data_IF_232795923277
#
_entry.id   IF_232795923277
#
_cell.length_a   1.000
_cell.length_b   1.000
_cell.length_c   1.000
_cell.angle_alpha   90.00
_cell.angle_beta   90.00
_cell.angle_gamma   90.00
#
_symmetry.space_group_name_H-M   'P 1'
#
loop_
_entity.id
_entity.type
_entity.pdbx_description
1 polymer ?
#
# COMPACT_ATOMS: atom_id res chain seq x y z
N UNK A 1 -21.33 8.01 -12.81
CA UNK A 1 -19.94 7.39 -11.99
C UNK A 1 -20.46 6.16 -11.22
N UNK A 2 -19.52 5.09 -10.56
CA UNK A 2 -19.97 3.84 -9.99
C UNK A 2 -19.24 4.12 -8.94
N UNK A 3 -19.58 3.15 -8.22
CA UNK A 3 -19.33 2.77 -6.65
C UNK A 3 -18.02 2.23 -6.49
N UNK A 4 -17.02 2.96 -5.21
CA UNK A 4 -15.91 2.54 -4.91
C UNK A 4 -15.96 0.74 -5.03
N UNK A 5 -16.54 0.01 -4.81
CA UNK A 5 -16.58 -1.53 -4.63
C UNK A 5 -16.75 -1.73 -5.86
N UNK A 6 -18.13 -1.49 -6.58
CA UNK A 6 -17.89 -1.89 -8.02
C UNK A 6 -16.94 -1.75 -8.86
N UNK A 7 -16.27 -1.00 -8.90
CA UNK A 7 -14.76 -0.69 -10.03
C UNK A 7 -14.14 -1.54 -9.34
N UNK A 8 -13.58 -2.02 -7.92
CA UNK A 8 -12.57 -2.69 -7.38
C UNK A 8 -13.49 -4.10 -7.80
N UNK A 9 -14.28 -4.54 -7.46
CA UNK A 9 -14.98 -5.97 -8.14
C UNK A 9 -14.80 -5.70 -9.72
N UNK A 10 -14.86 -5.00 -10.64
CA UNK A 10 -14.60 -5.18 -11.94
C UNK A 10 -12.86 -5.67 -12.19
N UNK A 11 -12.08 -4.55 -11.42
CA UNK A 11 -10.63 -4.56 -11.37
C UNK A 11 -10.40 -6.32 -10.75
N UNK A 12 -10.77 -6.69 -10.17
CA UNK A 12 -11.00 -8.08 -9.63
C UNK A 12 -11.00 -9.10 -10.85
N UNK A 13 -12.24 -9.13 -11.16
CA UNK A 13 -12.69 -9.71 -12.70
C UNK A 13 -11.72 -9.43 -13.51
N UNK A 14 -11.15 -8.53 -14.10
CA UNK A 14 -10.25 -8.80 -15.40
C UNK A 14 -8.84 -8.63 -14.97
N UNK A 15 -8.64 -8.60 -13.76
CA UNK A 15 -6.81 -8.96 -13.34
C UNK A 15 -6.96 -9.91 -12.70
N UNK A 16 -6.33 -11.05 -12.95
CA UNK A 16 -5.39 -12.39 -12.57
C UNK A 16 -4.52 -12.22 -12.01
N UNK A 17 -4.39 -12.14 -9.91
CA UNK A 17 -3.20 -11.86 -9.82
C UNK A 17 -1.51 -13.02 -9.60
N UNK A 18 -2.37 -14.27 -9.73
CA UNK A 18 -2.02 -15.20 -9.72
C UNK A 18 -0.50 -15.14 -11.28
N UNK A 19 -1.13 -13.80 -12.70
CA UNK A 19 -0.86 -13.86 -13.80
C UNK A 19 -0.02 -12.42 -13.40
N UNK A 20 -0.66 -11.53 -12.96
CA UNK A 20 -0.19 -10.21 -13.30
C UNK A 20 0.83 -9.93 -12.70
N UNK A 21 0.80 -10.22 -10.81
CA UNK A 21 1.42 -9.76 -9.83
C UNK A 21 2.67 -10.39 -9.86
N UNK A 22 3.61 -9.23 -10.16
CA UNK A 22 4.96 -9.50 -10.54
C UNK A 22 6.43 -8.83 -9.73
N UNK A 23 6.26 -9.17 -8.07
CA UNK A 23 6.69 -8.11 -7.11
C UNK A 23 7.60 -9.67 -6.70
N UNK A 24 9.11 -9.45 -7.42
CA UNK A 24 10.33 -10.26 -7.26
C UNK A 24 10.88 -10.36 -6.29
N UNK A 25 11.53 -11.21 -5.29
CA UNK A 25 12.43 -10.81 -4.21
C UNK A 25 13.12 -11.90 -4.39
N UNK A 26 14.80 -11.65 -3.73
CA UNK A 26 15.17 -12.69 -3.39
C UNK A 26 16.04 -12.59 -2.19
N UNK A 27 16.16 -14.31 -1.60
CA UNK A 27 16.09 -15.07 -0.31
C UNK A 27 17.74 -15.12 0.21
N UNK A 28 18.33 -14.69 -0.04
CA UNK A 28 19.38 -14.57 0.24
C UNK A 28 20.48 -14.38 1.43
N UNK A 29 19.06 -14.28 2.19
CA UNK A 29 19.41 -13.63 3.96
C UNK A 29 19.52 -14.89 4.79
N UNK A 30 20.58 -14.72 6.05
CA UNK A 30 20.62 -15.64 6.99
C UNK A 30 19.47 -15.70 8.04
N UNK A 31 18.30 -14.85 7.63
CA UNK A 31 17.55 -15.10 8.27
C UNK A 31 16.02 -15.90 7.99
N UNK A 32 16.29 -16.85 6.97
CA UNK A 32 15.43 -17.72 6.72
C UNK A 32 16.90 -19.57 6.41
N UNK A 33 15.85 -20.33 7.00
CA UNK A 33 16.57 -21.71 6.62
C UNK A 33 16.24 -22.10 5.36
N UNK A 34 17.38 -23.35 4.82
CA UNK A 34 17.43 -23.79 3.39
C UNK A 34 15.67 -24.04 3.53
N UNK A 35 15.24 -25.20 4.22
CA UNK A 35 13.91 -25.50 4.07
C UNK A 35 13.09 -24.45 3.52
N UNK A 36 13.22 -23.72 4.35
CA UNK A 36 12.06 -22.18 4.35
C UNK A 36 12.45 -21.47 3.02
N UNK A 37 13.59 -21.43 2.98
CA UNK A 37 14.11 -20.81 1.17
C UNK A 37 13.70 -21.83 0.13
N UNK A 38 13.53 -23.12 0.22
CA UNK A 38 13.28 -24.23 -0.94
C UNK A 38 11.73 -24.03 -0.73
N UNK A 39 11.03 -24.26 0.50
CA UNK A 39 9.59 -23.95 0.31
C UNK A 39 8.87 -23.18 -0.50
N UNK A 40 9.62 -21.65 -0.15
CA UNK A 40 9.25 -20.74 -1.06
C UNK A 40 9.96 -20.37 -2.74
N UNK A 41 10.59 -21.11 -2.88
CA UNK A 41 10.84 -20.99 -4.21
C UNK A 41 10.11 -22.59 -5.51
N UNK A 42 9.68 -23.19 -4.50
CA UNK A 42 8.59 -24.18 -5.12
C UNK A 42 7.31 -23.66 -5.74
N UNK A 43 7.30 -22.61 -5.10
CA UNK A 43 6.04 -21.56 -5.49
C UNK A 43 5.61 -21.63 -7.10
N UNK A 44 4.71 -21.74 -7.98
CA UNK A 44 4.40 -21.82 -9.36
C UNK A 44 4.70 -19.93 -9.32
N UNK A 45 4.09 -19.21 -9.00
CA UNK A 45 4.28 -17.94 -9.62
C UNK A 45 4.41 -16.82 -8.63
N UNK A 46 4.65 -15.85 -8.83
CA UNK A 46 5.46 -14.90 -7.90
C UNK A 46 3.91 -14.52 -6.76
N UNK A 47 3.08 -14.57 -6.99
CA UNK A 47 2.04 -13.71 -6.19
C UNK A 47 1.82 -15.21 -5.29
N UNK A 48 1.98 -16.20 -5.20
CA UNK A 48 1.61 -17.11 -4.50
C UNK A 48 3.27 -17.31 -3.50
N UNK A 49 4.29 -16.94 -4.32
CA UNK A 49 5.20 -16.50 -3.65
C UNK A 49 5.52 -15.93 -2.80
N UNK A 50 4.67 -14.49 -2.74
CA UNK A 50 4.61 -13.29 -1.82
C UNK A 50 3.74 -13.79 -0.66
N UNK A 51 2.77 -14.62 -0.95
CA UNK A 51 1.67 -14.90 0.27
C UNK A 51 2.40 -15.88 1.26
N UNK A 52 2.87 -16.85 0.40
CA UNK A 52 3.77 -18.05 1.32
C UNK A 52 4.36 -17.24 2.30
N UNK A 53 5.45 -16.31 1.59
CA UNK A 53 6.47 -15.24 2.34
C UNK A 53 5.83 -14.24 3.82
N UNK A 54 4.70 -13.94 2.93
CA UNK A 54 3.41 -13.35 4.09
C UNK A 54 3.24 -14.40 5.89
N UNK A 55 2.85 -15.36 5.58
CA UNK A 55 2.55 -16.74 6.50
C UNK A 55 3.26 -16.82 6.97
N UNK A 56 4.87 -17.04 6.70
CA UNK A 56 6.36 -17.65 6.89
C UNK A 56 6.43 -16.34 7.84
N UNK A 57 6.77 -15.20 7.32
CA UNK A 57 7.34 -13.90 8.47
C UNK A 57 6.02 -14.21 9.57
N UNK A 58 5.01 -14.04 9.28
CA UNK A 58 3.53 -13.91 10.49
C UNK A 58 4.37 -14.67 11.60
N UNK A 59 4.30 -16.21 10.98
CA UNK A 59 4.38 -17.32 12.23
C UNK A 59 6.09 -17.14 12.71
N UNK A 60 7.08 -16.70 12.16
CA UNK A 60 8.38 -16.48 12.73
C UNK A 60 8.50 -14.99 13.44
N UNK A 61 7.87 -14.26 13.14
CA UNK A 61 7.37 -12.88 13.88
C UNK A 61 7.01 -13.05 15.59
N UNK A 62 5.78 -14.49 15.00
CA UNK A 62 4.90 -14.30 16.22
C UNK A 62 4.42 -13.64 16.87
N UNK A 63 3.79 -12.24 16.31
CA UNK A 63 3.14 -10.88 16.42
C UNK A 63 4.08 -10.12 17.02
N UNK A 64 5.24 -10.25 17.25
CA UNK A 64 6.56 -9.55 18.08
C UNK A 64 7.06 -8.57 16.92
N UNK A 65 6.83 -7.13 17.36
CA UNK A 65 7.62 -6.14 16.41
C UNK A 65 9.03 -5.46 17.17
N UNK A 66 9.52 -6.87 17.83
CA UNK A 66 10.99 -6.75 18.38
C UNK A 66 11.64 -6.03 17.35
N UNK A 67 13.02 -5.25 17.23
CA UNK A 67 14.28 -4.95 16.52
C UNK A 67 14.38 -6.13 16.20
N UNK A 68 14.52 -6.96 15.10
CA UNK A 68 15.45 -8.10 14.56
C UNK A 68 15.64 -7.56 13.16
N UNK A 69 17.04 -8.39 12.34
CA UNK A 69 17.35 -8.37 11.02
C UNK A 69 16.13 -8.53 10.23
N UNK A 70 15.25 -9.32 10.36
CA UNK A 70 14.01 -9.98 9.83
C UNK A 70 13.37 -8.24 8.91
N UNK A 71 13.49 -7.11 9.89
CA UNK A 71 13.11 -5.87 9.82
C UNK A 71 13.60 -5.20 8.96
N UNK A 72 15.13 -5.19 8.75
CA UNK A 72 15.80 -4.46 7.63
C UNK A 72 15.93 -5.33 6.46
N UNK A 73 15.52 -6.66 6.33
CA UNK A 73 15.52 -7.08 5.17
C UNK A 73 14.17 -7.31 4.84
N UNK A 74 13.25 -7.09 5.27
CA UNK A 74 11.52 -6.44 4.80
C UNK A 74 11.52 -5.39 3.71
N UNK A 75 12.61 -4.39 4.65
CA UNK A 75 12.99 -2.92 4.35
C UNK A 75 13.39 -3.10 3.09
N UNK A 76 14.84 -3.55 3.21
CA UNK A 76 16.01 -3.42 2.43
C UNK A 76 15.87 -4.67 1.39
N UNK A 77 15.91 -5.69 1.54
CA UNK A 77 15.78 -6.49 0.12
C UNK A 77 14.39 -6.84 -0.19
N UNK A 78 13.62 -7.29 0.52
CA UNK A 78 12.34 -7.92 -0.20
C UNK A 78 11.62 -6.01 -0.84
N UNK A 79 11.86 -5.27 -0.14
CA UNK A 79 11.14 -3.78 0.22
C UNK A 79 11.87 -2.96 -1.41
N UNK A 80 13.16 -3.19 -1.54
CA UNK A 80 13.86 -2.74 -2.73
C UNK A 80 14.34 -0.96 -2.09
N UNK A 81 14.14 -1.05 -0.44
CA UNK A 81 14.80 0.54 0.21
C UNK A 81 16.31 0.23 0.56
N UNK A 82 17.44 0.01 0.10
CA UNK A 82 18.47 -0.16 0.11
C UNK A 82 19.28 1.08 1.33
N UNK A 83 18.41 2.25 1.00
CA UNK A 83 18.79 3.30 1.86
C UNK A 83 18.21 3.10 3.50
N UNK A 84 17.61 2.43 3.54
CA UNK A 84 16.96 2.20 5.30
C UNK A 84 18.06 0.81 5.71
N UNK A 85 19.14 1.29 6.08
CA UNK A 85 20.19 0.71 6.12
C UNK A 85 20.21 0.40 8.01
N UNK A 86 20.68 -0.57 8.37
CA UNK A 86 20.89 -0.66 9.77
C UNK A 86 21.95 0.48 10.71
N UNK A 87 21.31 0.93 11.48
CA UNK A 87 22.10 2.58 11.67
C UNK A 87 21.19 2.89 12.96
N UNK A 88 21.15 3.45 13.80
CA UNK A 88 20.69 4.17 15.37
C UNK A 88 19.51 4.81 15.20
N UNK A 89 19.26 5.68 14.02
CA UNK A 89 18.15 6.33 13.68
C UNK A 89 16.89 5.37 13.10
N UNK A 90 17.29 4.50 12.11
CA UNK A 90 16.58 3.53 11.52
C UNK A 90 16.12 2.51 12.94
N UNK A 91 16.94 1.94 13.67
CA UNK A 91 16.45 1.35 14.50
C UNK A 91 15.79 2.15 15.79
N UNK A 92 15.58 3.43 15.84
CA UNK A 92 14.71 4.38 16.64
C UNK A 92 13.28 4.55 15.52
N UNK A 93 13.60 4.39 14.65
CA UNK A 93 12.51 4.88 13.81
C UNK A 93 11.40 3.43 13.77
N UNK A 94 11.95 2.27 13.78
CA UNK A 94 11.16 1.03 13.65
C UNK A 94 10.23 0.70 15.28
N UNK A 95 11.37 1.01 16.42
CA UNK A 95 11.40 0.85 17.68
C UNK A 95 9.48 1.96 17.98
N UNK A 96 10.22 3.21 17.27
CA UNK A 96 8.77 4.24 17.61
C UNK A 96 7.65 3.73 16.96
N UNK A 97 7.79 3.31 15.91
CA UNK A 97 6.29 2.68 14.99
C UNK A 97 6.00 1.52 15.68
N UNK A 98 6.59 0.30 16.38
CA UNK A 98 5.88 -0.13 17.09
C UNK A 98 5.00 0.08 18.16
N UNK A 99 5.51 0.72 18.60
CA UNK A 99 4.89 1.63 20.14
C UNK A 99 3.73 2.09 19.66
N UNK A 100 3.91 3.35 18.39
CA UNK A 100 3.00 3.78 17.73
C UNK A 100 1.58 3.20 17.43
N UNK A 101 1.91 1.42 16.73
CA UNK A 101 0.82 0.95 16.36
C UNK A 101 -0.24 0.71 17.58
N UNK A 102 0.32 0.40 18.50
CA UNK A 102 -0.51 0.11 20.14
C UNK A 102 -1.28 0.67 20.13
N UNK A 103 -0.74 2.61 19.86
CA UNK A 103 -1.74 3.68 20.30
C UNK A 103 -2.27 4.15 18.90
N UNK A 104 -2.50 3.45 17.60
CA UNK A 104 -3.14 3.51 16.70
C UNK A 104 -2.92 5.48 16.33
N UNK A 105 -1.75 5.73 16.60
CA UNK A 105 -1.75 7.11 15.91
C UNK A 105 -0.04 7.32 15.57
N UNK A 106 0.18 7.71 14.23
CA UNK A 106 1.43 7.83 13.85
C UNK A 106 2.26 9.45 14.26
N UNK A 107 3.25 9.39 14.34
CA UNK A 107 3.63 10.87 14.50
C UNK A 107 4.37 11.18 13.20
N UNK A 108 4.29 12.35 13.47
CA UNK A 108 4.93 12.79 11.51
C UNK A 108 5.96 12.42 10.71
N UNK A 109 7.38 11.98 12.03
CA UNK A 109 8.80 11.34 11.61
C UNK A 109 8.47 10.39 11.01
N UNK A 110 7.69 9.60 12.20
CA UNK A 110 7.21 7.92 11.49
C UNK A 110 6.32 8.30 10.31
N UNK A 111 5.22 8.58 10.12
CA UNK A 111 4.59 9.13 8.85
C UNK A 111 5.17 9.11 7.66
N UNK A 112 6.69 10.30 7.67
CA UNK A 112 7.47 10.49 7.11
C UNK A 112 8.43 8.94 6.16
N UNK A 113 8.39 8.29 7.33
CA UNK A 113 9.14 6.48 6.76
C UNK A 113 8.05 5.68 6.42
N UNK A 114 6.80 5.44 6.17
CA UNK A 114 5.44 4.80 6.49
C UNK A 114 5.99 3.92 5.33
N UNK A 115 5.83 4.22 4.03
CA UNK A 115 6.31 2.90 3.07
C UNK A 115 7.31 1.88 3.23
N UNK A 116 8.38 2.63 4.03
CA UNK A 116 9.05 1.76 4.62
C UNK A 116 8.55 0.59 5.85
N UNK A 117 7.91 1.60 6.77
CA UNK A 117 7.82 0.85 8.14
C UNK A 117 6.18 0.23 7.79
N UNK A 118 5.64 0.35 7.00
CA UNK A 118 4.21 -0.58 6.73
C UNK A 118 4.42 -1.99 6.02
N UNK A 119 5.18 -2.02 5.36
CA UNK A 119 6.18 -3.22 5.26
C UNK A 119 6.42 -4.12 6.32
N UNK A 120 6.81 -3.46 7.53
CA UNK A 120 7.17 -4.47 8.56
C UNK A 120 5.75 -4.76 9.15
N UNK A 121 4.73 -4.19 9.70
CA UNK A 121 3.79 -4.85 10.00
C UNK A 121 2.94 -4.99 8.93
N UNK A 122 2.54 -5.44 7.62
CA UNK A 122 1.76 -5.89 7.35
C UNK A 122 3.24 -7.34 6.98
N UNK A 123 3.89 -7.73 7.10
CA UNK A 123 4.30 -8.85 7.48
C UNK A 123 4.20 -9.70 8.52
N UNK A 124 4.19 -8.78 9.78
CA UNK A 124 3.90 -9.06 11.48
C UNK A 124 2.91 -9.46 11.52
N UNK A 125 1.78 -8.66 11.12
CA UNK A 125 0.16 -8.99 11.32
C UNK A 125 -0.66 -8.58 9.95
N UNK A 126 -0.47 -9.72 9.29
CA UNK A 126 -0.63 -9.40 7.82
C UNK A 126 -2.65 -9.18 7.71
N UNK A 127 -2.85 -9.72 8.78
CA UNK A 127 -4.89 -9.78 9.09
C UNK A 127 -5.22 -8.48 9.24
N UNK A 128 -4.43 -7.38 10.23
CA UNK A 128 -4.89 -5.93 10.46
C UNK A 128 -4.26 -4.96 9.77
N UNK A 129 -2.75 -5.14 8.98
CA UNK A 129 -2.05 -4.17 8.24
C UNK A 129 -1.68 -4.60 6.97
N UNK A 130 -1.94 -3.40 5.75
CA UNK A 130 -1.06 -3.42 4.48
C UNK A 130 -0.08 -2.38 4.29
N UNK A 131 0.59 -2.25 3.10
CA UNK A 131 1.74 -2.14 2.61
C UNK A 131 1.22 -0.44 2.06
N UNK A 132 1.28 0.77 2.83
CA UNK A 132 1.32 1.88 2.24
C UNK A 132 2.43 2.90 1.64
N UNK A 133 2.25 1.89 0.10
CA UNK A 133 3.65 1.91 -1.04
C UNK A 133 2.50 3.30 -1.83
N UNK A 134 3.31 4.13 -2.51
CA UNK A 134 3.32 5.45 -3.33
C UNK A 134 1.76 4.70 -4.21
N UNK A 135 2.10 3.27 -4.85
CA UNK A 135 1.22 3.08 -6.18
C UNK A 135 0.25 2.79 -5.62
N UNK A 136 0.03 1.85 -4.41
CA UNK A 136 -1.18 1.65 -3.84
C UNK A 136 -1.81 2.55 -3.31
N UNK A 137 -1.37 3.24 -2.82
CA UNK A 137 -2.16 5.24 -2.33
C UNK A 137 -2.49 5.68 -3.21
N UNK A 138 -1.58 5.96 -4.66
CA UNK A 138 -2.00 6.30 -5.97
C UNK A 138 -3.47 5.33 -6.46
N UNK A 139 -3.68 4.29 -6.79
CA UNK A 139 -4.47 2.99 -6.93
C UNK A 139 -5.64 3.83 -6.35
N UNK A 140 -5.64 4.03 -4.89
CA UNK A 140 -7.23 4.01 -4.35
C UNK A 140 -7.73 5.42 -4.14
N UNK A 141 -6.72 6.33 -4.40
CA UNK A 141 -7.09 7.61 -4.46
C UNK A 141 -7.81 7.83 -5.88
N UNK A 142 -7.38 7.68 -6.64
CA UNK A 142 -7.83 7.56 -8.20
C UNK A 142 -9.06 6.92 -8.14
N UNK A 143 -9.27 5.92 -7.58
CA UNK A 143 -10.61 5.17 -7.66
C UNK A 143 -11.50 5.71 -6.84
N UNK A 144 -11.23 6.13 -5.58
CA UNK A 144 -12.06 7.11 -4.78
C UNK A 144 -12.17 8.18 -5.48
N UNK A 145 -11.65 9.25 -6.11
CA UNK A 145 -11.39 10.00 -6.55
C UNK A 145 -12.76 9.87 -8.09
N UNK A 146 -12.46 9.13 -8.69
CA UNK A 146 -13.37 8.61 -9.76
C UNK A 146 -14.50 7.92 -9.66
N UNK A 147 -15.06 7.47 -8.52
CA UNK A 147 -16.36 6.57 -7.87
C UNK A 147 -17.09 8.15 -7.48
N UNK A 148 -18.51 6.74 -7.04
CA UNK A 148 -19.15 8.10 -6.26
C UNK A 148 -19.09 8.29 -4.97
N UNK A 149 -17.87 7.55 -4.48
CA UNK A 149 -18.14 7.89 -3.00
C UNK A 149 -17.86 9.10 -2.30
N UNK A 150 -18.56 9.62 -1.57
CA UNK A 150 -18.13 11.41 -1.15
C UNK A 150 -17.89 11.64 0.73
N UNK A 151 -17.77 10.26 1.01
CA UNK A 151 -17.61 9.92 2.91
C UNK A 151 -16.10 9.55 2.80
N UNK A 152 -15.63 9.70 2.35
CA UNK A 152 -14.04 8.69 2.10
C UNK A 152 -13.27 9.99 1.84
N UNK A 153 -12.76 10.52 2.98
CA UNK A 153 -11.05 11.39 2.78
C UNK A 153 -9.92 11.21 2.07
N UNK A 154 -8.88 11.51 1.16
CA UNK A 154 -8.00 10.80 0.56
C UNK A 154 -7.41 10.36 1.54
N UNK A 155 -6.05 9.91 1.28
CA UNK A 155 -4.61 9.20 1.34
C UNK A 155 -4.15 9.86 1.42
N UNK A 156 -2.86 10.56 2.55
CA UNK A 156 -2.16 11.50 2.13
C UNK A 156 -0.85 10.81 1.32
N UNK A 157 -0.23 11.43 0.00
CA UNK A 157 0.76 10.59 -0.76
C UNK A 157 1.90 10.13 0.15
N UNK A 158 2.27 8.92 0.29
CA UNK A 158 3.87 8.70 0.68
C UNK A 158 4.77 9.38 -0.46
N UNK A 159 6.57 9.07 0.11
CA UNK A 159 7.37 9.98 -0.93
C UNK A 159 7.49 8.61 -2.17
N UNK A 160 6.78 8.90 -3.18
CA UNK A 160 6.99 7.78 -4.14
C UNK A 160 8.40 8.16 -5.37
N UNK A 161 9.05 7.48 -6.00
CA UNK A 161 10.27 6.97 -6.90
C UNK A 161 9.55 7.16 -8.27
N UNK A 162 8.52 6.23 -8.61
CA UNK A 162 7.18 5.96 -9.90
C UNK A 162 7.49 7.09 -10.81
N UNK A 163 7.95 7.37 -11.65
CA UNK A 163 8.25 8.68 -12.50
C UNK A 163 6.75 8.22 -13.36
N UNK A 164 6.13 7.24 -13.74
CA UNK A 164 4.50 7.10 -14.44
C UNK A 164 3.39 8.17 -13.49
N UNK A 165 4.14 7.69 -12.05
CA UNK A 165 2.64 8.24 -11.46
C UNK A 165 3.15 9.75 -11.06
N UNK A 166 4.40 9.91 -11.06
CA UNK A 166 4.97 11.59 -10.28
C UNK A 166 4.52 12.15 -11.32
N UNK A 167 4.88 11.93 -12.72
CA UNK A 167 4.35 12.79 -13.86
C UNK A 167 2.64 14.02 -13.74
N UNK A 168 1.96 12.78 -12.84
CA UNK A 168 0.65 13.05 -12.18
C UNK A 168 0.21 13.04 -11.18
N UNK A 169 0.26 14.58 -10.35
CA UNK A 169 0.61 14.56 -9.22
C UNK A 169 -1.14 14.14 -8.62
N UNK A 170 -1.23 13.01 -8.05
CA UNK A 170 -2.97 12.68 -7.32
C UNK A 170 -3.29 13.83 -6.62
N UNK A 171 -2.63 14.41 -5.64
CA UNK A 171 -2.85 15.70 -4.70
C UNK A 171 -3.68 16.90 -5.44
N UNK A 172 -2.70 17.35 -6.36
CA UNK A 172 -3.37 18.62 -7.37
C UNK A 172 -4.76 17.94 -8.02
N UNK A 173 -4.61 16.70 -8.69
CA UNK A 173 -5.73 16.52 -9.64
C UNK A 173 -6.94 16.29 -8.74
N UNK A 174 -6.90 15.79 -7.45
CA UNK A 174 -7.60 15.50 -5.96
C UNK A 174 -8.47 17.21 -6.03
N UNK A 175 -7.52 18.04 -5.74
CA UNK A 175 -7.09 19.56 -5.29
C UNK A 175 -8.31 20.42 -6.58
N UNK A 176 -7.71 19.85 -7.73
CA UNK A 176 -9.01 20.41 -8.89
C UNK A 176 -10.04 19.76 -9.55
N UNK A 177 -10.05 18.63 -8.60
CA UNK A 177 -11.29 18.11 -9.01
C UNK A 177 -12.60 18.64 -7.96
N UNK A 178 -12.04 19.19 -6.89
CA UNK A 178 -12.49 20.07 -5.73
C UNK A 178 -12.32 21.63 -5.00
N UNK A 179 -12.00 22.10 -6.70
CA UNK A 179 -11.91 23.19 -6.39
C UNK A 179 -12.76 24.21 -5.61
N UNK A 180 -14.18 23.94 -6.08
CA UNK A 180 -15.46 24.66 -5.20
C UNK A 180 -15.33 24.76 -3.47
N UNK A 181 -14.92 23.19 -3.02
CA UNK A 181 -14.21 23.21 -1.95
C UNK A 181 -13.33 23.34 -1.14
N UNK A 182 -12.13 23.98 -1.82
CA UNK A 182 -10.66 23.50 -2.09
C UNK A 182 -10.16 24.60 -0.27
N UNK A 183 -11.20 25.32 0.09
CA UNK A 183 -11.03 26.36 1.49
C UNK A 183 -12.11 25.34 2.48
N UNK A 184 -12.93 24.68 2.27
CA UNK A 184 -13.79 24.16 2.87
C UNK A 184 -13.80 23.17 3.89
N UNK A 185 -13.01 22.50 3.73
CA UNK A 185 -12.50 21.01 4.05
C UNK A 185 -11.00 20.43 4.11
N UNK A 186 -10.99 19.90 5.36
CA UNK A 186 -9.75 18.59 5.21
C UNK A 186 -10.15 17.41 4.48
N UNK A 187 -9.68 17.25 3.01
CA UNK A 187 -9.80 16.30 1.75
C UNK A 187 -9.35 15.53 1.93
N UNK A 188 -8.10 15.25 3.08
CA UNK A 188 -7.09 14.30 3.00
C UNK A 188 -7.58 14.05 5.01
N UNK A 189 -6.88 12.69 5.13
CA UNK A 189 -6.47 11.77 6.62
C UNK A 189 -5.55 12.95 6.96
N UNK A 190 -5.51 12.88 8.23
CA UNK A 190 -4.32 13.09 8.48
C UNK A 190 -3.09 12.80 8.90
N UNK A 191 -2.12 12.93 8.62
CA UNK A 191 -1.15 11.95 8.67
C UNK A 191 -1.23 11.29 10.33
N UNK A 192 -1.36 11.36 11.46
CA UNK A 192 -1.55 10.35 12.55
C UNK A 192 -2.21 9.47 12.53
N UNK A 193 -3.66 9.60 11.48
CA UNK A 193 -4.77 8.72 11.03
C UNK A 193 -4.66 8.03 10.43
N UNK A 194 -4.21 8.76 8.88
CA UNK A 194 -4.05 8.25 7.74
C UNK A 194 -3.89 6.38 7.32
N UNK A 195 -2.44 6.39 8.20
CA UNK A 195 -2.43 4.26 8.42
C UNK A 195 -3.70 3.69 8.17
N UNK A 196 -3.94 3.73 9.38
CA UNK A 196 -4.70 3.19 10.63
C UNK A 196 -6.22 3.24 9.66
N UNK A 197 -6.72 4.53 9.31
CA UNK A 197 -7.81 4.18 8.42
C UNK A 197 -7.65 3.65 6.87
N UNK A 198 -6.88 3.70 6.46
CA UNK A 198 -5.95 3.06 5.30
C UNK A 198 -6.58 1.38 5.46
N UNK A 199 -5.66 1.20 6.54
CA UNK A 199 -5.60 -0.77 6.54
C UNK A 199 -7.08 -0.65 6.95
N UNK A 200 -8.12 0.04 8.02
CA UNK A 200 -9.04 -0.52 8.28
C UNK A 200 -10.40 -0.63 6.75
N UNK A 201 -9.99 0.65 5.73
CA UNK A 201 -10.58 -0.04 4.72
C UNK A 201 -10.85 -0.80 3.60
N UNK A 202 -8.95 -1.05 3.80
CA UNK A 202 -8.58 -2.13 2.82
C UNK A 202 -9.59 -3.59 3.43
N UNK A 203 -9.29 -3.36 4.38
CA UNK A 203 -9.28 -4.93 5.15
C UNK A 203 -10.92 -4.78 5.42
N UNK A 204 -12.07 -3.60 5.16
CA UNK A 204 -13.35 -3.90 4.91
C UNK A 204 -14.08 -4.31 3.30
N UNK A 205 -13.31 -3.56 2.61
CA UNK A 205 -13.15 -3.67 1.26
C UNK A 205 -12.69 -5.11 1.04
N UNK A 206 -12.07 -5.49 1.25
CA UNK A 206 -11.04 -7.22 0.72
C UNK A 206 -12.12 -7.89 0.57
N UNK A 207 -13.07 -8.16 1.94
CA UNK A 207 -13.82 -8.80 2.11
C UNK A 207 -15.20 -8.81 1.26
N UNK A 208 -15.73 -7.72 1.08
CA UNK A 208 -16.72 -7.34 0.19
C UNK A 208 -16.38 -7.14 -1.23
N UNK A 209 -14.87 -7.46 -1.52
CA UNK A 209 -14.45 -6.89 -2.91
C UNK A 209 -14.38 -8.97 -3.95
N UNK A 210 -13.79 -9.61 -2.56
CA UNK A 210 -13.76 -10.93 -3.05
C UNK A 210 -15.00 -11.69 -2.43
N UNK A 211 -15.76 -11.07 -1.40
CA UNK A 211 -16.96 -12.03 -1.06
C UNK A 211 -16.73 -13.15 0.02
N UNK A 212 -15.74 -12.96 0.36
CA UNK A 212 -15.00 -13.85 1.50
C UNK A 212 -14.80 -12.88 2.72
N UNK A 213 -15.39 -13.60 4.05
CA UNK A 213 -14.99 -12.85 5.18
C UNK A 213 -13.35 -13.34 5.70
N UNK A 214 -12.71 -14.49 5.22
CA UNK A 214 -11.37 -14.75 5.34
C UNK A 214 -10.52 -14.19 4.93
N UNK A 215 -11.00 -13.45 4.01
CA UNK A 215 -9.87 -12.97 3.00
C UNK A 215 -8.86 -11.77 3.96
N UNK A 216 -7.79 -11.97 3.57
CA UNK A 216 -6.77 -11.16 4.23
C UNK A 216 -6.51 -10.11 3.31
N UNK A 217 -6.67 -8.33 4.24
CA UNK A 217 -6.56 -7.10 3.34
C UNK A 217 -5.18 -7.36 2.26
N UNK A 218 -4.50 -7.85 2.21
CA UNK A 218 -2.74 -7.65 1.39
C UNK A 218 -3.32 -8.19 0.06
N UNK A 219 -4.20 -8.74 -0.26
CA UNK A 219 -5.21 -9.71 -1.75
C UNK A 219 -5.30 -8.08 -2.83
N UNK A 220 -6.18 -7.24 -1.51
CA UNK A 220 -6.72 -5.83 -2.34
C UNK A 220 -5.63 -5.23 -2.33
N UNK A 221 -4.41 -4.75 -1.89
CA UNK A 221 -3.27 -4.07 -1.60
C UNK A 221 -2.55 -4.69 -2.71
N UNK A 222 -2.03 -6.24 -3.17
CA UNK A 222 -1.55 -6.64 -4.16
C UNK A 222 -2.38 -6.27 -5.44
N UNK A 223 -3.31 -6.10 -5.82
CA UNK A 223 -4.48 -5.81 -6.79
C UNK A 223 -4.61 -4.57 -6.89
N UNK A 224 -4.66 -3.11 -5.99
CA UNK A 224 -4.53 -2.18 -6.22
C UNK A 224 -2.51 -1.75 -6.68
N UNK A 225 -1.93 -2.56 -6.10
CA UNK A 225 -0.31 -2.59 -6.27
C UNK A 225 -0.16 -2.33 -7.94
N UNK A 226 -0.57 -3.95 -8.14
CA UNK A 226 -0.47 -4.58 -9.49
C UNK A 226 -1.53 -3.36 -10.70
N UNK A 227 -2.45 -2.93 -10.58
CA UNK A 227 -3.33 -2.24 -11.57
C UNK A 227 -2.74 -0.78 -11.37
N UNK A 228 -1.96 -0.23 -10.46
CA UNK A 228 -1.35 0.99 -10.57
C UNK A 228 -0.69 1.34 -11.99
N UNK A 229 0.36 0.56 -12.20
CA UNK A 229 1.17 1.20 -13.23
C UNK A 229 0.27 1.11 -14.39
N UNK A 230 -0.71 0.42 -14.58
CA UNK A 230 -1.12 -0.50 -15.99
C UNK A 230 -2.49 0.59 -16.11
N UNK A 231 -3.69 -0.19 -15.66
CA UNK A 231 -5.15 0.26 -15.82
C UNK A 231 -5.33 1.23 -15.18
N UNK A 232 -5.01 1.94 -13.83
CA UNK A 232 -5.08 3.26 -13.27
C UNK A 232 -4.51 4.63 -14.31
N UNK A 233 -2.96 4.13 -15.00
CA UNK A 233 -2.13 5.04 -15.64
C UNK A 233 -2.98 4.65 -16.77
N UNK A 234 -3.33 3.79 -17.93
CA UNK A 234 -4.42 4.17 -18.65
C UNK A 234 -5.61 5.09 -18.67
N UNK A 235 -6.31 4.99 -17.78
CA UNK A 235 -7.60 5.86 -17.27
C UNK A 235 -7.11 6.60 -17.17
N UNK A 236 -6.05 7.32 -16.36
CA UNK A 236 -5.65 8.35 -16.13
C UNK A 236 -5.38 9.46 -17.60
N UNK A 237 -4.51 8.81 -18.34
CA UNK A 237 -4.16 9.54 -19.33
C UNK A 237 -5.48 9.62 -20.60
N UNK A 238 -6.45 8.72 -20.29
CA UNK A 238 -7.54 8.88 -21.14
C UNK A 238 -8.82 9.66 -20.61
N UNK A 239 -8.43 9.82 -19.27
CA UNK A 239 -9.99 10.50 -18.57
C UNK A 239 -9.33 12.11 -18.34
N UNK A 240 -8.24 12.51 -17.93
CA UNK A 240 -7.73 13.55 -17.74
C UNK A 240 -7.49 14.64 -19.20
N UNK A 241 -8.45 15.53 -19.36
CA UNK A 241 -8.24 16.48 -19.94
C UNK A 241 -8.34 18.07 -18.96
N UNK A 242 -7.58 18.75 -19.15
CA UNK A 242 -7.69 20.46 -18.94
C UNK A 242 -7.90 21.39 -19.84
N UNK A 243 -8.84 21.61 -19.79
CA UNK A 243 -9.36 22.97 -20.94
C UNK A 243 -8.97 24.51 -19.93
N UNK A 244 -8.32 25.36 -20.55
CA UNK A 244 -8.04 26.27 -19.99
C UNK A 244 -8.56 27.60 -20.46
N UNK A 245 -9.80 27.96 -19.96
CA UNK A 245 -10.43 29.34 -19.96
C UNK A 245 -9.23 30.39 -20.73
N UNK A 246 -9.52 31.48 -21.73
CA UNK A 246 -8.61 32.01 -21.74
C UNK A 246 -9.16 33.07 -20.87
N UNK A 247 -7.72 33.82 -20.50
CA UNK A 247 -7.95 35.37 -20.07
C UNK A 247 -9.23 36.54 -20.78
N UNK A 248 -10.14 36.92 -19.71
CA UNK A 248 -10.95 37.55 -20.25
C UNK A 248 -10.75 38.95 -20.18
#
# INVERSE_FOLDING_TARGET
MILLIDRLKQYKTTVKLDERFSYLFDIKTTSFSDSEKHELNKEVNTFNRNLKLKELIKEKANGSYELTDLNFWIVNDWGGIRTFKRNEKNEKKIKAFSTQLLKSKLSKDTFDTISSLSKISSFIDPENYVIYDSRVIYAINWIIMTSKQTDIKYFPMPTGRNKKIVDFDINTLIRLKHLDNYHQGQLFYSYKDAYFEFCKLIKNLSKSVFDDQTIKPYYLEMLLFTIADNEIYNELTTQTKIEIKPNR
#
